data_IF_515325361783
#
_entry.id   IF_515325361783
#
_cell.length_a   1.000
_cell.length_b   1.000
_cell.length_c   1.000
_cell.angle_alpha   90.00
_cell.angle_beta   90.00
_cell.angle_gamma   90.00
#
_symmetry.space_group_name_H-M   'P 1'
#
loop_
_entity.id
_entity.type
_entity.pdbx_description
1 polymer ?
#
# COMPACT_ATOMS: atom_id res chain seq x y z
N UNK A 1 2.28 -10.24 13.13
CA UNK A 1 0.90 -9.54 13.40
C UNK A 1 0.22 -10.76 12.52
N UNK A 2 -0.73 -11.11 12.69
CA UNK A 2 -1.56 -11.69 11.38
C UNK A 2 -2.17 -10.36 10.63
N UNK A 3 -2.39 -10.66 9.23
CA UNK A 3 -2.30 -9.42 7.85
C UNK A 3 -3.93 -10.31 7.51
N UNK A 4 -4.78 -8.99 7.17
CA UNK A 4 -6.12 -9.37 6.86
C UNK A 4 -6.08 -8.47 5.73
N UNK A 5 -5.94 -9.47 4.27
CA UNK A 5 -6.07 -8.25 2.94
C UNK A 5 -7.66 -7.85 2.70
N UNK A 6 -8.21 -6.31 2.78
CA UNK A 6 -8.78 -6.16 2.81
C UNK A 6 -9.38 -5.47 1.33
N UNK A 7 -9.90 -6.05 0.16
CA UNK A 7 -10.34 -5.23 -1.03
C UNK A 7 -11.02 -3.48 -0.77
N UNK A 8 -11.78 -4.03 0.08
CA UNK A 8 -12.81 -2.45 0.07
C UNK A 8 -12.05 -1.09 0.99
N UNK A 9 -10.76 -1.83 1.34
CA UNK A 9 -10.09 -0.24 2.09
C UNK A 9 -8.96 -0.16 1.29
N UNK A 10 -9.08 1.56 0.88
CA UNK A 10 -7.85 2.40 0.25
C UNK A 10 -6.74 2.23 0.93
N UNK A 11 -6.74 2.49 1.96
CA UNK A 11 -5.52 2.24 3.00
C UNK A 11 -5.62 1.40 3.72
N UNK A 12 -4.10 0.95 4.18
CA UNK A 12 -3.99 0.00 5.76
C UNK A 12 -4.47 0.97 7.24
N UNK A 13 -4.96 0.24 7.57
CA UNK A 13 -5.49 -0.01 9.03
C UNK A 13 -4.70 -0.47 9.96
N UNK A 14 -3.73 0.30 10.74
CA UNK A 14 -3.00 -0.46 12.08
C UNK A 14 -3.73 -0.27 13.31
N UNK A 15 -3.61 -0.67 14.23
CA UNK A 15 -3.68 -0.88 15.70
C UNK A 15 -2.71 0.20 16.18
N UNK A 16 -3.49 1.32 17.12
CA UNK A 16 -2.81 1.84 17.59
C UNK A 16 -1.24 1.83 18.63
N UNK A 17 -1.82 0.61 19.55
CA UNK A 17 -0.79 0.03 20.74
C UNK A 17 0.47 -1.14 19.90
N UNK A 18 0.35 -1.32 18.45
CA UNK A 18 1.25 -1.86 17.93
C UNK A 18 1.85 -1.07 17.14
N UNK A 19 1.94 0.74 16.79
CA UNK A 19 2.37 1.38 16.40
C UNK A 19 3.91 1.88 17.21
N UNK A 20 4.85 1.75 16.65
CA UNK A 20 5.96 2.63 17.59
C UNK A 20 5.42 4.26 16.94
N UNK A 21 5.70 5.43 17.95
CA UNK A 21 5.34 6.68 18.12
C UNK A 21 6.06 7.70 17.02
N UNK A 22 7.63 7.05 17.27
CA UNK A 22 8.78 7.50 15.76
C UNK A 22 8.23 7.09 14.53
N UNK A 23 7.29 6.30 14.26
CA UNK A 23 6.59 6.04 12.73
C UNK A 23 5.65 6.96 12.70
N UNK A 24 4.97 7.75 13.04
CA UNK A 24 4.26 8.84 12.51
C UNK A 24 4.90 9.64 11.68
N UNK A 25 4.21 10.38 10.38
CA UNK A 25 4.51 10.68 9.51
C UNK A 25 3.95 12.65 9.87
N UNK A 26 3.53 12.78 10.88
CA UNK A 26 2.72 13.65 10.85
C UNK A 26 1.70 14.52 9.97
N UNK A 27 1.07 13.25 9.19
CA UNK A 27 0.25 13.49 8.57
C UNK A 27 -1.20 13.44 8.88
N UNK A 28 -2.64 13.19 8.48
CA UNK A 28 -3.90 12.25 9.07
C UNK A 28 -4.60 12.27 7.63
N UNK A 29 -5.66 11.27 7.63
CA UNK A 29 -6.33 11.23 6.41
C UNK A 29 -8.10 11.03 6.93
N UNK A 30 -9.11 11.55 6.49
CA UNK A 30 -10.20 11.29 7.13
C UNK A 30 -11.22 10.04 6.19
N UNK A 31 -11.15 9.06 7.35
CA UNK A 31 -11.37 7.74 6.93
C UNK A 31 -13.10 7.71 7.22
N UNK A 32 -14.07 7.33 5.82
CA UNK A 32 -15.08 7.11 6.29
C UNK A 32 -15.66 5.21 6.72
N UNK A 33 -16.06 5.35 7.89
CA UNK A 33 -15.98 4.09 8.24
C UNK A 33 -17.58 3.32 7.21
N UNK A 34 -17.22 2.17 6.79
CA UNK A 34 -18.66 1.83 5.94
C UNK A 34 -19.50 1.37 7.09
N UNK A 35 -19.57 1.30 8.07
CA UNK A 35 -20.52 0.54 9.22
C UNK A 35 -21.46 2.18 9.26
N UNK A 36 -21.14 3.09 9.84
CA UNK A 36 -21.56 3.84 10.53
C UNK A 36 -21.80 5.33 9.83
N UNK A 37 -20.99 5.33 8.58
CA UNK A 37 -21.04 6.35 7.45
C UNK A 37 -19.96 7.53 8.20
N UNK A 38 -19.49 7.65 9.55
CA UNK A 38 -19.39 8.54 10.16
C UNK A 38 -17.51 8.59 9.49
N UNK A 39 -17.16 9.96 9.97
CA UNK A 39 -15.63 10.57 9.21
C UNK A 39 -15.20 10.27 10.50
N UNK A 40 -13.78 9.87 10.21
CA UNK A 40 -13.19 9.77 11.38
C UNK A 40 -11.62 10.22 11.03
N UNK A 41 -11.08 10.92 11.45
CA UNK A 41 -9.48 12.04 11.21
C UNK A 41 -8.27 10.85 11.84
N UNK A 42 -8.06 10.08 11.34
CA UNK A 42 -7.01 9.21 11.44
C UNK A 42 -5.30 9.48 11.16
N UNK A 43 -4.41 9.51 12.24
CA UNK A 43 -2.99 9.63 11.91
C UNK A 43 -2.38 8.73 10.89
N UNK A 44 -1.25 8.85 9.88
CA UNK A 44 -0.92 7.99 9.23
C UNK A 44 0.58 7.66 10.08
N UNK A 45 0.84 6.59 9.45
CA UNK A 45 2.20 5.87 10.27
C UNK A 45 2.97 5.05 9.09
N UNK A 46 4.00 5.14 9.08
CA UNK A 46 5.14 4.28 7.94
C UNK A 46 5.28 2.67 9.05
N UNK A 47 4.31 1.50 8.36
CA UNK A 47 4.23 0.72 8.68
C UNK A 47 5.00 -0.31 8.16
N UNK A 48 6.15 -1.02 8.07
CA UNK A 48 7.12 -2.10 7.70
C UNK A 48 6.35 -3.37 7.74
N UNK A 49 6.29 -4.06 6.95
CA UNK A 49 5.09 -5.12 6.72
C UNK A 49 6.20 -6.38 6.36
N UNK A 50 6.29 -7.97 6.60
CA UNK A 50 6.99 -9.07 6.24
C UNK A 50 6.54 -9.61 5.53
N UNK A 51 5.96 -10.24 4.44
CA UNK A 51 5.09 -11.00 3.54
C UNK A 51 5.91 -12.04 3.29
N UNK A 52 5.67 -13.34 3.08
CA UNK A 52 6.05 -14.64 2.61
C UNK A 52 6.68 -14.55 1.51
N UNK A 53 6.72 -14.13 0.99
CA UNK A 53 6.46 -14.34 -0.32
C UNK A 53 7.10 -12.97 -1.73
N UNK A 54 7.14 -12.07 -0.42
CA UNK A 54 7.74 -10.55 -1.13
C UNK A 54 8.77 -10.10 -0.27
N UNK A 55 9.06 -10.54 0.69
CA UNK A 55 9.68 -9.91 1.90
C UNK A 55 9.14 -8.61 2.13
N UNK A 56 10.20 -7.77 2.89
CA UNK A 56 9.85 -6.57 3.65
C UNK A 56 9.45 -5.57 2.30
N UNK A 57 7.99 -5.20 2.72
CA UNK A 57 7.67 -3.87 2.42
C UNK A 57 7.10 -2.62 3.51
N UNK A 58 7.24 -1.13 2.98
CA UNK A 58 7.31 -0.26 3.32
C UNK A 58 6.30 0.40 2.48
N UNK A 59 4.93 0.93 3.94
CA UNK A 59 3.38 1.33 3.64
C UNK A 59 3.20 2.35 4.00
N UNK A 60 2.30 2.87 4.43
CA UNK A 60 1.48 3.82 5.02
C UNK A 60 0.18 3.57 5.52
N UNK A 61 -0.14 3.19 6.68
CA UNK A 61 -0.98 2.99 7.30
C UNK A 61 -1.80 3.95 8.15
N UNK A 62 -3.25 3.99 8.58
CA UNK A 62 -4.23 4.91 9.39
C UNK A 62 -4.09 3.97 10.72
N UNK A 63 -3.96 4.80 11.10
CA UNK A 63 -3.68 4.30 12.95
C UNK A 63 -4.99 4.48 13.60
N UNK A 64 -5.31 3.42 14.44
CA UNK A 64 -6.51 3.81 14.87
C UNK A 64 -5.94 4.29 16.48
N UNK A 65 -6.99 4.48 17.51
CA UNK A 65 -7.05 4.77 18.81
C UNK A 65 -6.46 3.63 19.62
N UNK A 66 -5.37 3.94 20.63
CA UNK A 66 -4.90 2.68 21.46
C UNK A 66 -5.83 1.83 22.06
N UNK A 67 -7.25 1.91 22.65
CA UNK A 67 -8.51 1.62 23.30
C UNK A 67 -8.71 0.67 22.42
N UNK A 68 -9.11 0.81 20.44
CA UNK A 68 -9.32 0.19 19.54
C UNK A 68 -8.26 -1.71 19.59
N UNK A 69 -8.94 -2.65 19.84
CA UNK A 69 -8.42 -4.00 20.04
C UNK A 69 -8.93 -4.08 18.34
N UNK A 70 -7.98 -4.21 17.37
CA UNK A 70 -7.55 -4.92 16.09
C UNK A 70 -6.12 -6.23 16.34
N UNK A 71 -7.25 -7.01 15.65
CA UNK A 71 -6.03 -8.53 16.12
C UNK A 71 -5.73 -8.23 14.85
N UNK A 72 -6.00 -8.33 13.56
CA UNK A 72 -5.58 -8.04 12.31
C UNK A 72 -4.79 -7.16 11.75
N UNK A 73 -4.12 -6.96 10.89
CA UNK A 73 -3.47 -5.36 10.38
C UNK A 73 -4.05 -6.08 8.95
N UNK A 74 -5.02 -4.40 8.94
CA UNK A 74 -5.75 -4.61 7.42
C UNK A 74 -4.68 -3.94 6.23
N UNK A 75 -4.44 -4.80 5.54
CA UNK A 75 -4.15 -4.62 4.11
C UNK A 75 -5.00 -3.77 3.34
N UNK A 76 -4.95 -2.94 2.96
CA UNK A 76 -6.04 -2.11 1.59
C UNK A 76 -5.14 -2.10 0.56
N UNK A 77 -6.14 -1.52 -0.27
CA UNK A 77 -5.50 -1.59 -2.12
C UNK A 77 -4.26 -1.26 -2.44
N UNK A 78 -3.62 0.27 -1.83
CA UNK A 78 -2.32 1.14 -1.86
C UNK A 78 -1.33 0.09 -1.40
N UNK A 79 -0.99 -1.14 -0.82
CA UNK A 79 -0.64 -2.04 -0.04
C UNK A 79 -0.35 -2.72 -1.21
N UNK A 80 -1.58 -3.68 -1.81
CA UNK A 80 -1.73 -4.95 -2.66
C UNK A 80 -0.73 -4.11 -4.18
N UNK A 81 -1.34 -2.64 -4.80
CA UNK A 81 -0.31 -1.90 -5.62
C UNK A 81 1.14 -2.24 -6.12
N UNK A 82 1.59 -2.31 -3.92
CA UNK A 82 3.17 -2.29 -4.22
C UNK A 82 3.45 -3.60 -4.11
N UNK A 83 2.63 -4.55 -3.62
CA UNK A 83 2.71 -6.29 -3.31
C UNK A 83 2.57 -6.24 -4.90
N UNK A 84 1.39 -6.12 -6.00
CA UNK A 84 1.56 -6.64 -7.07
C UNK A 84 3.00 -5.54 -8.05
N UNK A 85 2.83 -4.88 -8.07
CA UNK A 85 4.27 -4.65 -8.70
C UNK A 85 5.57 -5.14 -8.17
N UNK A 86 6.08 -5.70 -6.98
CA UNK A 86 7.27 -6.07 -6.76
C UNK A 86 6.95 -8.04 -6.96
N UNK A 87 5.82 -8.26 -7.06
CA UNK A 87 5.26 -9.61 -7.88
C UNK A 87 5.45 -9.55 -9.57
N UNK A 88 5.30 -8.35 -9.93
CA UNK A 88 5.78 -7.83 -11.47
C UNK A 88 6.80 -7.66 -11.77
N UNK A 89 7.74 -7.21 -10.82
CA UNK A 89 9.01 -6.92 -10.93
C UNK A 89 9.69 -8.25 -11.59
N UNK A 90 10.14 -8.62 -12.45
CA UNK A 90 10.97 -9.28 -13.14
C UNK A 90 12.21 -9.04 -12.44
N UNK A 91 13.50 -9.87 -12.18
CA UNK A 91 14.65 -9.52 -12.15
C UNK A 91 14.76 -9.11 -13.89
N UNK A 92 14.89 -7.57 -13.94
CA UNK A 92 15.27 -7.11 -15.50
C UNK A 92 14.83 -8.21 -16.60
N UNK A 93 14.00 -8.92 -16.27
CA UNK A 93 14.04 -9.83 -17.75
C UNK A 93 13.51 -9.47 -18.96
N UNK A 94 14.57 -10.08 -19.70
CA UNK A 94 14.74 -9.05 -21.10
C UNK A 94 13.93 -10.05 -21.86
N UNK A 95 12.62 -9.20 -22.06
CA UNK A 95 11.47 -9.19 -22.38
C UNK A 95 11.88 -9.10 -24.18
N UNK A 96 11.44 -10.36 -25.08
CA UNK A 96 11.95 -10.38 -26.67
C UNK A 96 10.35 -9.79 -26.54
N UNK A 97 10.76 -8.45 -26.89
CA UNK A 97 9.56 -7.37 -27.75
C UNK A 97 9.50 -7.99 -28.66
N UNK A 98 8.22 -8.09 -29.19
CA UNK A 98 7.68 -8.43 -30.95
C UNK A 98 7.35 -7.01 -31.22
N UNK A 99 7.37 -7.20 -32.79
CA UNK A 99 7.85 -6.29 -33.90
C UNK A 99 6.76 -5.40 -33.64
N UNK A 100 6.02 -5.25 -33.24
CA UNK A 100 4.63 -4.58 -33.37
C UNK A 100 4.96 -3.91 -32.31
N UNK A 101 5.37 -4.13 -30.53
CA UNK A 101 5.39 -3.13 -29.75
C UNK A 101 6.90 -2.16 -29.83
N UNK A 102 7.69 -2.89 -30.83
CA UNK A 102 9.16 -1.71 -31.50
C UNK A 102 8.60 -1.18 -32.20
N UNK A 103 7.23 -1.47 -32.77
CA UNK A 103 6.91 -0.01 -34.33
C UNK A 103 6.12 1.23 -33.44
N UNK A 104 5.30 0.54 -31.93
CA UNK A 104 4.77 1.59 -31.26
C UNK A 104 5.77 2.61 -30.64
N UNK A 105 6.77 2.28 -30.09
CA UNK A 105 7.74 2.90 -28.84
C UNK A 105 8.61 3.92 -30.07
N UNK A 106 8.55 3.32 -31.37
CA UNK A 106 9.25 4.21 -32.36
C UNK A 106 7.60 5.81 -32.87
N UNK A 107 6.41 5.47 -32.92
CA UNK A 107 5.60 6.54 -32.94
C UNK A 107 5.25 7.35 -31.84
N UNK A 108 5.63 6.89 -30.68
CA UNK A 108 5.71 7.86 -29.57
C UNK A 108 6.75 9.28 -29.90
N UNK A 109 6.30 10.38 -30.25
CA UNK A 109 7.10 11.72 -30.31
C UNK A 109 8.03 11.67 -29.19
N UNK A 110 9.24 11.46 -29.49
CA UNK A 110 10.61 11.98 -28.07
C UNK A 110 10.06 13.31 -28.11
N UNK A 111 9.51 13.65 -26.23
CA UNK A 111 9.55 14.80 -25.90
C UNK A 111 10.91 15.39 -25.63
N UNK A 112 11.60 16.32 -26.12
CA UNK A 112 12.78 16.54 -26.22
C UNK A 112 12.63 17.94 -25.09
N UNK A 113 13.35 18.04 -24.26
CA UNK A 113 13.59 19.38 -23.70
C UNK A 113 14.81 19.00 -22.55
#
# INVERSE_FOLDING_TARGET
MPILRDTGASIDLAAGRLVNPQKFTGESIWLKSPLSNELACLPIARIKLELPEIGVIDTNAAVLEKSIILEHYLMGNQTQLIVDQKKAEPEKMNAVVTRSHKAKLKSEPKNVE
#
